data_IF_251240647624
#
_entry.id   IF_251240647624
#
_cell.length_a   1.000
_cell.length_b   1.000
_cell.length_c   1.000
_cell.angle_alpha   90.00
_cell.angle_beta   90.00
_cell.angle_gamma   90.00
#
_symmetry.space_group_name_H-M   'P 1'
#
loop_
_entity.id
_entity.type
_entity.pdbx_description
1 polymer ?
#
# COMPACT_ATOMS: atom_id res chain seq x y z
N UNK A 1 8.22 -12.86 13.62
CA UNK A 1 9.76 -12.60 12.57
C UNK A 1 10.44 -11.72 13.60
N UNK A 2 11.50 -11.84 13.30
CA UNK A 2 12.83 -11.18 13.98
C UNK A 2 12.79 -9.75 13.04
N UNK A 3 12.81 -9.09 13.48
CA UNK A 3 12.52 -7.26 12.80
C UNK A 3 14.07 -6.78 12.52
N UNK A 4 15.36 -7.36 13.49
CA UNK A 4 16.69 -6.75 12.88
C UNK A 4 16.79 -7.26 11.15
N UNK A 5 17.79 -5.77 10.95
CA UNK A 5 18.06 -5.62 9.83
C UNK A 5 16.58 -6.00 8.48
N UNK A 6 15.12 -5.47 9.10
CA UNK A 6 14.50 -5.23 8.50
C UNK A 6 13.59 -4.16 7.58
N UNK A 7 13.42 -3.55 6.69
CA UNK A 7 12.71 -2.42 6.53
C UNK A 7 11.43 -3.09 5.76
N UNK A 8 10.23 -2.03 5.88
CA UNK A 8 8.73 -1.74 5.40
C UNK A 8 9.00 -0.88 4.41
N UNK A 9 7.88 -0.77 3.56
CA UNK A 9 7.76 0.26 2.68
C UNK A 9 6.33 -0.14 2.55
N UNK A 10 5.18 0.91 2.84
CA UNK A 10 3.67 0.70 2.75
C UNK A 10 3.69 1.40 0.99
N UNK A 11 3.02 0.54 0.25
CA UNK A 11 3.05 0.88 -0.90
C UNK A 11 2.18 2.45 -1.20
N UNK A 12 1.15 2.63 -0.35
CA UNK A 12 0.30 4.02 -0.14
C UNK A 12 0.96 5.44 -0.26
N UNK A 13 2.86 4.88 0.59
CA UNK A 13 3.63 6.09 0.58
C UNK A 13 4.43 6.28 -0.03
N UNK A 14 4.68 5.03 -1.72
CA UNK A 14 5.37 5.12 -2.49
C UNK A 14 5.83 6.71 -3.32
N UNK A 15 7.11 7.49 -3.23
CA UNK A 15 6.83 8.54 -3.62
C UNK A 15 6.36 8.70 -4.90
N UNK A 16 6.55 8.06 -5.89
CA UNK A 16 6.08 8.40 -6.70
C UNK A 16 5.09 6.88 -7.85
N UNK A 17 3.69 6.81 -7.61
CA UNK A 17 2.95 5.69 -8.07
C UNK A 17 2.60 5.46 -9.15
N UNK A 18 3.44 5.93 -10.20
CA UNK A 18 2.92 6.10 -11.43
C UNK A 18 1.99 6.22 -11.64
N UNK A 19 1.51 4.70 -12.28
CA UNK A 19 -0.64 4.77 -12.92
C UNK A 19 -1.20 3.76 -11.87
N UNK A 20 -0.53 3.51 -10.66
CA UNK A 20 -1.08 2.85 -9.74
C UNK A 20 -1.86 3.90 -8.67
N UNK A 21 -3.33 2.81 -8.68
CA UNK A 21 -3.87 4.20 -7.73
C UNK A 21 -4.13 3.59 -6.31
N UNK A 22 -4.64 4.47 -5.48
CA UNK A 22 -4.80 3.93 -3.98
C UNK A 22 -6.30 3.38 -4.01
N UNK A 23 -6.61 2.47 -3.24
CA UNK A 23 -7.89 2.04 -3.09
C UNK A 23 -7.83 1.20 -1.57
N UNK A 24 -9.41 1.92 -1.86
CA UNK A 24 -9.36 1.23 0.01
C UNK A 24 -10.86 0.48 0.68
N UNK A 25 -10.85 -0.32 -0.52
CA UNK A 25 -12.33 -1.57 -0.52
C UNK A 25 -12.12 -2.32 0.68
N UNK A 26 -10.84 -2.48 0.89
CA UNK A 26 -10.66 -3.89 2.00
C UNK A 26 -10.04 -2.89 3.46
N UNK A 27 -9.80 -1.72 3.59
CA UNK A 27 -9.78 -1.04 4.47
C UNK A 27 -9.98 -1.76 6.34
N UNK A 28 -11.25 -2.07 6.13
CA UNK A 28 -11.97 -2.43 7.42
C UNK A 28 -11.40 -3.76 7.67
N UNK A 29 -10.62 -4.50 6.49
CA UNK A 29 -10.60 -6.13 6.92
C UNK A 29 -8.85 -6.05 7.13
N UNK A 30 -8.19 -5.07 6.36
CA UNK A 30 -6.58 -4.96 6.75
C UNK A 30 -6.01 -3.96 7.20
N UNK A 31 -7.15 -2.83 7.73
CA UNK A 31 -6.38 -1.82 8.38
C UNK A 31 -5.81 -0.67 8.15
N UNK A 32 -5.41 -1.05 6.11
CA UNK A 32 -4.99 -0.16 5.48
C UNK A 32 -5.52 0.29 4.36
N UNK A 33 -4.99 1.45 3.22
CA UNK A 33 -5.19 1.52 1.99
C UNK A 33 -4.27 0.58 1.43
N UNK A 34 -4.45 0.72 -0.03
CA UNK A 34 -2.96 0.03 -0.60
C UNK A 34 -3.40 0.12 -2.00
N UNK A 35 -2.05 -0.24 -3.17
CA UNK A 35 -2.14 0.01 -4.05
C UNK A 35 -2.74 -0.58 -5.19
N UNK A 36 -3.70 -0.02 -6.56
CA UNK A 36 -3.89 -0.95 -7.21
C UNK A 36 -3.46 -0.41 -8.69
N UNK A 37 -3.42 -1.93 -9.66
CA UNK A 37 -2.93 -2.02 -11.13
C UNK A 37 -4.36 -2.09 -11.47
N UNK A 38 -5.11 -1.15 -12.14
CA UNK A 38 -6.41 -0.92 -12.77
C UNK A 38 -6.06 -0.45 -14.10
N UNK A 39 -5.82 -0.78 -14.70
CA UNK A 39 -5.59 -1.07 -16.43
C UNK A 39 -6.85 -1.79 -17.36
N UNK A 40 -7.66 -2.02 -17.00
CA UNK A 40 -8.80 -2.99 -17.52
C UNK A 40 -8.36 -3.47 -18.62
N UNK A 41 -7.27 -4.46 -18.05
CA UNK A 41 -6.59 -5.93 -18.87
C UNK A 41 -5.67 -5.12 -19.62
N UNK A 42 -4.89 -3.66 -19.58
CA UNK A 42 -3.99 -2.79 -20.10
C UNK A 42 -2.90 -2.63 -19.18
N UNK A 43 -1.66 -3.79 -18.67
CA UNK A 43 -0.63 -3.13 -18.28
C UNK A 43 -0.23 -1.67 -18.03
N UNK A 44 0.10 -1.23 -16.61
CA UNK A 44 0.24 0.15 -16.20
C UNK A 44 1.66 0.50 -17.29
N UNK A 45 1.53 1.91 -17.45
CA UNK A 45 2.91 2.00 -18.55
C UNK A 45 4.38 2.14 -17.10
N UNK A 46 3.79 3.51 -16.06
CA UNK A 46 4.38 3.81 -15.01
C UNK A 46 4.42 3.10 -13.76
N UNK A 47 5.70 2.24 -13.36
CA UNK A 47 5.71 2.01 -12.09
C UNK A 47 5.62 2.68 -10.98
N UNK A 48 5.03 1.67 -9.99
CA UNK A 48 4.70 3.12 -8.65
C UNK A 48 6.72 2.40 -7.93
N UNK A 49 7.01 3.54 -7.57
CA UNK A 49 8.94 4.01 -7.02
C UNK A 49 8.67 4.75 -5.57
N UNK A 50 9.35 4.04 -4.91
CA UNK A 50 10.08 5.02 -3.39
C UNK A 50 11.17 4.16 -3.43
N UNK A 51 11.74 5.04 -2.44
CA UNK A 51 13.68 4.47 -1.62
C UNK A 51 13.19 4.39 -0.31
N UNK A 52 13.78 2.20 -0.10
CA UNK A 52 14.16 2.74 0.83
C UNK A 52 15.65 2.46 1.58
N UNK A 53 15.69 2.80 3.15
CA UNK A 53 16.86 2.71 3.77
C UNK A 53 17.30 1.24 4.30
N UNK A 54 18.01 0.52 3.83
CA UNK A 54 18.66 -0.92 4.35
C UNK A 54 19.68 -0.78 5.56
N UNK A 55 19.41 -0.91 6.32
CA UNK A 55 20.03 -1.19 7.50
C UNK A 55 21.92 -2.03 7.79
N UNK A 56 21.70 -2.96 7.45
CA UNK A 56 23.42 -3.41 6.85
C UNK A 56 23.18 -4.36 5.99
N UNK A 57 24.28 -4.48 5.26
CA UNK A 57 24.64 -5.35 4.05
C UNK A 57 24.23 -7.01 4.60
N UNK A 58 23.75 -7.48 3.35
CA UNK A 58 23.03 -8.98 3.90
C UNK A 58 21.88 -9.29 2.82
N UNK A 59 21.65 -10.80 3.14
CA UNK A 59 20.78 -11.48 1.94
C UNK A 59 19.46 -10.95 2.57
N UNK A 60 18.67 -10.32 1.55
CA UNK A 60 17.42 -9.79 2.46
C UNK A 60 16.32 -11.24 1.42
N UNK A 61 15.32 -11.42 2.04
CA UNK A 61 14.16 -12.05 1.35
C UNK A 61 13.09 -10.95 1.40
N UNK A 62 12.86 -10.91 0.02
CA UNK A 62 11.30 -10.61 -0.29
C UNK A 62 10.16 -10.35 -0.06
N UNK A 63 9.11 -9.80 0.70
CA UNK A 63 8.14 -10.04 0.88
C UNK A 63 7.10 -8.81 0.60
N UNK A 64 5.73 -9.91 -0.09
CA UNK A 64 4.76 -8.74 -0.45
C UNK A 64 3.72 -9.26 0.10
N UNK A 65 3.03 -8.25 0.60
CA UNK A 65 1.55 -8.04 1.25
C UNK A 65 0.36 -8.15 -0.11
N UNK A 66 -0.38 -8.77 -0.32
CA UNK A 66 -0.77 -9.09 -1.31
C UNK A 66 -1.87 -9.56 -1.30
N UNK A 67 -2.71 -9.54 -2.19
CA UNK A 67 -3.95 -10.76 -2.56
C UNK A 67 -4.61 -11.11 -3.91
N UNK A 68 -4.71 -12.19 -4.04
CA UNK A 68 -5.36 -13.18 -5.46
C UNK A 68 -6.68 -12.66 -5.58
N UNK A 69 -7.67 -11.94 -6.16
CA UNK A 69 -8.91 -11.56 -5.59
C UNK A 69 -10.07 -12.35 -6.67
N UNK A 70 -9.63 -13.13 -7.37
CA UNK A 70 -10.15 -14.50 -8.57
C UNK A 70 -10.40 -15.77 -7.98
N UNK A 71 -8.98 -15.93 -6.55
CA UNK A 71 -9.13 -17.24 -5.90
C UNK A 71 -10.42 -17.90 -5.52
N UNK A 72 -11.68 -17.00 -5.62
CA UNK A 72 -12.50 -17.43 -5.22
C UNK A 72 -13.37 -18.01 -6.13
N UNK A 73 -13.32 -17.56 -7.81
CA UNK A 73 -13.77 -18.26 -8.95
C UNK A 73 -13.12 -19.16 -9.79
N UNK A 74 -11.61 -19.03 -9.47
CA UNK A 74 -10.96 -19.66 -10.31
C UNK A 74 -9.51 -20.06 -9.65
N UNK A 75 -9.38 -21.18 -9.80
CA UNK A 75 -7.61 -22.27 -9.52
C UNK A 75 -6.57 -21.76 -11.07
N UNK A 76 -7.51 -21.10 -12.16
CA UNK A 76 -6.81 -21.27 -12.85
C UNK A 76 -5.50 -19.74 -12.89
N UNK A 77 -5.15 -19.17 -13.90
CA UNK A 77 -4.42 -18.35 -14.27
C UNK A 77 -5.09 -16.67 -13.02
N UNK A 78 -3.85 -16.26 -12.38
CA UNK A 78 -4.66 -14.97 -11.88
C UNK A 78 -4.38 -14.45 -12.99
N UNK A 79 -5.11 -12.87 -13.17
CA UNK A 79 -5.24 -11.93 -13.77
C UNK A 79 -4.51 -10.65 -13.00
N UNK A 80 -4.56 -10.23 -11.70
CA UNK A 80 -4.12 -9.44 -11.04
C UNK A 80 -2.63 -9.42 -10.32
N UNK A 81 -1.52 -9.94 -11.50
CA UNK A 81 -0.28 -10.28 -11.12
C UNK A 81 0.72 -8.98 -11.48
N UNK A 82 1.69 -8.82 -10.74
CA UNK A 82 2.94 -7.59 -10.58
C UNK A 82 4.23 -8.41 -10.24
N UNK A 83 5.10 -7.88 -10.41
CA UNK A 83 6.52 -7.91 -9.81
C UNK A 83 7.26 -6.62 -8.96
N UNK A 84 7.81 -7.04 -8.26
CA UNK A 84 8.69 -6.06 -7.16
C UNK A 84 10.20 -6.25 -7.84
N UNK A 85 10.38 -4.89 -8.52
CA UNK A 85 11.72 -4.37 -8.65
C UNK A 85 12.45 -3.93 -7.44
N UNK A 86 14.04 -3.83 -7.40
CA UNK A 86 14.72 -3.73 -6.28
C UNK A 86 15.98 -3.35 -7.41
N UNK A 87 16.36 -1.90 -7.14
CA UNK A 87 17.88 -1.32 -7.98
C UNK A 87 17.50 -1.86 -9.40
N UNK A 88 15.93 -1.70 -10.02
CA UNK A 88 15.20 -2.27 -11.16
C UNK A 88 15.58 -3.27 -11.83
N UNK A 89 16.14 -4.24 -10.67
CA UNK A 89 15.87 -5.62 -11.03
C UNK A 89 14.63 -6.52 -10.22
N UNK A 90 13.95 -7.01 -11.90
CA UNK A 90 12.77 -7.42 -11.00
C UNK A 90 13.16 -9.02 -10.57
N UNK A 91 12.00 -9.19 -9.26
CA UNK A 91 12.18 -10.40 -8.70
C UNK A 91 11.70 -11.62 -9.52
N UNK A 92 12.06 -12.48 -9.51
CA UNK A 92 11.76 -13.57 -10.56
C UNK A 92 10.33 -14.49 -10.40
N UNK A 93 9.85 -13.64 -9.13
CA UNK A 93 8.28 -13.97 -8.28
C UNK A 93 7.28 -13.28 -9.05
N UNK A 94 6.41 -13.98 -9.22
CA UNK A 94 4.73 -12.76 -9.60
C UNK A 94 4.46 -12.93 -8.19
N UNK A 95 3.67 -11.88 -8.09
CA UNK A 95 2.91 -11.91 -6.73
C UNK A 95 1.60 -11.32 -6.96
N UNK A 96 0.60 -11.51 -5.97
CA UNK A 96 -0.68 -11.79 -6.22
C UNK A 96 -1.74 -12.96 -6.70
N UNK A 97 -0.53 -14.24 -6.57
CA UNK A 97 -0.94 -15.20 -7.02
C UNK A 97 -1.88 -16.50 -6.47
N UNK A 98 -1.39 -16.49 -4.85
CA UNK A 98 -1.85 -17.21 -3.98
C UNK A 98 -3.51 -17.32 -3.35
N UNK A 99 -3.48 -16.53 -2.02
CA UNK A 99 -4.42 -16.41 -1.35
C UNK A 99 -5.66 -15.33 -1.78
N UNK A 100 -6.97 -15.83 -1.57
CA UNK A 100 -8.20 -15.00 -1.79
C UNK A 100 -8.20 -13.68 -1.03
N UNK A 101 -7.50 -14.09 0.68
CA UNK A 101 -7.25 -13.21 1.67
C UNK A 101 -6.18 -12.34 1.18
N UNK A 102 -6.13 -11.42 2.36
CA UNK A 102 -4.51 -10.80 2.40
C UNK A 102 -3.82 -11.34 2.65
N UNK A 103 -2.25 -11.55 2.17
CA UNK A 103 -1.60 -12.70 2.91
C UNK A 103 -0.33 -11.87 2.66
N UNK A 104 1.11 -12.85 3.24
CA UNK A 104 2.23 -12.26 2.97
C UNK A 104 2.53 -13.59 1.73
N UNK A 105 3.46 -12.79 0.71
CA UNK A 105 4.20 -13.81 -0.50
C UNK A 105 5.16 -13.68 -0.54
N UNK A 106 5.82 -14.62 -0.16
CA UNK A 106 7.65 -14.34 -0.30
C UNK A 106 7.94 -14.46 -1.98
N UNK A 107 8.87 -13.38 -2.01
CA UNK A 107 9.91 -13.04 -3.26
C UNK A 107 11.00 -13.98 -3.09
N UNK A 108 12.24 -13.40 -3.89
CA UNK A 108 13.57 -14.05 -3.94
C UNK A 108 14.32 -13.87 -2.53
N UNK A 109 16.02 -13.84 -2.34
CA UNK A 109 17.13 -13.27 -2.08
C UNK A 109 17.56 -12.74 -2.59
N UNK A 110 18.25 -11.14 -1.70
CA UNK A 110 18.49 -10.23 -2.57
C UNK A 110 19.84 -9.86 -1.73
N UNK A 111 21.08 -10.20 -2.62
CA UNK A 111 21.99 -9.20 -1.56
C UNK A 111 21.74 -7.40 -1.88
N UNK A 112 21.88 -7.01 -0.83
CA UNK A 112 21.95 -5.53 -0.39
C UNK A 112 22.86 -5.06 0.40
N UNK A 113 23.58 -4.09 -0.12
CA UNK A 113 24.21 -3.04 1.12
C UNK A 113 23.74 -2.34 1.58
N UNK A 114 24.02 -2.16 3.04
CA UNK A 114 23.77 -1.27 3.65
C UNK A 114 23.39 0.33 3.22
N UNK A 115 22.09 0.94 3.01
CA UNK A 115 22.09 2.18 2.48
C UNK A 115 21.36 2.18 1.58
N UNK A 116 20.53 2.94 0.62
CA UNK A 116 19.47 3.69 0.12
C UNK A 116 19.64 2.45 -1.21
N UNK A 117 18.02 1.87 -0.98
CA UNK A 117 17.95 0.91 -2.59
C UNK A 117 16.40 1.32 -2.65
N UNK A 118 16.58 1.80 -4.39
CA UNK A 118 15.20 1.69 -5.27
C UNK A 118 13.59 0.39 -5.10
N UNK A 119 12.77 0.72 -4.43
CA UNK A 119 12.10 -0.37 -4.61
C UNK A 119 10.86 0.47 -6.05
N UNK A 120 10.44 -0.86 -7.00
CA UNK A 120 9.29 -0.65 -7.86
C UNK A 120 8.01 -1.34 -7.68
N UNK A 121 7.04 -1.28 -7.83
CA UNK A 121 5.94 -2.12 -8.21
C UNK A 121 5.58 -2.19 -9.89
N UNK A 122 5.93 -3.70 -10.66
CA UNK A 122 5.68 -3.26 -11.78
C UNK A 122 5.04 -4.53 -12.46
N UNK A 123 3.20 -3.37 -12.65
CA UNK A 123 2.24 -4.48 -12.87
C UNK A 123 2.09 -5.15 -14.50
N UNK A 124 1.94 -6.13 -14.27
CA UNK A 124 2.25 -7.61 -15.85
C UNK A 124 0.97 -7.43 -16.43
N UNK A 125 -0.17 -7.20 -15.80
CA UNK A 125 -1.65 -7.27 -16.44
C UNK A 125 -2.86 -5.84 -16.73
N UNK A 126 -1.91 -5.30 -15.57
CA UNK A 126 -3.81 -4.22 -15.45
C UNK A 126 -4.74 -4.62 -14.96
N UNK A 127 -4.80 -5.87 -14.67
CA UNK A 127 -6.15 -6.08 -14.25
C UNK A 127 -6.30 -6.96 -12.45
N UNK A 128 -5.94 -5.48 -11.72
CA UNK A 128 -6.41 -5.24 -10.52
C UNK A 128 -5.22 -5.80 -9.48
N UNK A 129 -4.34 -6.03 -9.83
CA UNK A 129 -2.92 -5.97 -9.00
C UNK A 129 -3.03 -5.33 -7.73
N UNK A 130 -2.43 -6.05 -6.32
CA UNK A 130 -2.95 -5.49 -5.03
C UNK A 130 -1.92 -5.04 -4.32
N UNK A 131 -1.05 -4.38 -3.84
CA UNK A 131 -0.19 -4.63 -3.21
C UNK A 131 0.05 -3.07 -1.64
N UNK A 132 0.10 -3.79 -0.50
CA UNK A 132 -0.32 -3.42 -0.05
C UNK A 132 0.80 -2.65 1.29
N UNK A 133 1.82 -3.51 1.33
CA UNK A 133 3.17 -3.08 1.69
C UNK A 133 4.26 -4.52 1.02
N UNK A 134 5.56 -4.09 0.98
CA UNK A 134 6.61 -4.60 0.51
C UNK A 134 7.55 -4.52 1.76
N UNK A 135 8.45 -5.97 2.29
CA UNK A 135 9.39 -6.26 3.55
C UNK A 135 10.40 -6.62 2.67
N UNK A 136 11.47 -5.46 2.89
CA UNK A 136 13.10 -6.72 2.55
C UNK A 136 13.55 -6.95 4.61
N UNK A 137 13.69 -8.20 4.46
CA UNK A 137 13.93 -8.81 5.96
C UNK A 137 15.33 -9.94 5.83
N UNK A 138 16.05 -10.27 6.64
CA UNK A 138 17.17 -11.29 6.79
C UNK A 138 16.63 -12.07 7.96
N UNK A 139 15.56 -11.91 8.15
CA UNK A 139 14.93 -13.31 9.05
C UNK A 139 13.84 -14.27 7.35
N UNK A 140 14.12 -15.39 8.09
CA UNK A 140 13.23 -16.50 7.41
C UNK A 140 12.08 -16.38 7.77
N UNK A 141 11.64 -16.17 9.15
CA UNK A 141 10.29 -16.39 9.40
C UNK A 141 9.19 -15.76 8.61
N UNK A 142 7.97 -15.95 8.61
CA UNK A 142 6.67 -15.37 7.54
C UNK A 142 5.80 -14.31 8.44
N UNK A 143 5.97 -13.25 8.09
CA UNK A 143 4.97 -12.34 9.18
C UNK A 143 3.61 -13.18 9.13
N UNK A 144 2.72 -13.44 10.11
CA UNK A 144 1.53 -13.69 10.34
C UNK A 144 0.44 -12.87 9.00
N UNK A 145 -0.78 -13.27 9.26
CA UNK A 145 -1.91 -12.88 7.78
C UNK A 145 -2.62 -12.01 8.95
N UNK A 146 -2.84 -11.99 9.91
CA UNK A 146 -4.28 -11.20 10.49
C UNK A 146 -3.63 -10.43 10.54
N UNK A 147 -4.82 -9.17 11.02
CA UNK A 147 -4.90 -7.82 10.96
C UNK A 147 -4.04 -7.33 11.92
N UNK A 148 -3.93 -8.49 13.35
CA UNK A 148 -4.17 -7.74 14.81
C UNK A 148 -1.98 -7.95 14.56
N UNK A 149 -1.81 -9.30 13.92
CA UNK A 149 -0.35 -9.14 13.34
C UNK A 149 0.31 -8.59 12.49
N UNK A 150 -0.16 -8.15 11.30
CA UNK A 150 0.09 -7.38 10.35
C UNK A 150 0.36 -5.73 11.64
N UNK A 151 -0.46 -5.45 12.12
CA UNK A 151 -0.37 -4.13 12.77
C UNK A 151 0.70 -3.99 13.88
N UNK A 152 0.87 -5.11 14.58
CA UNK A 152 2.04 -5.32 15.42
C UNK A 152 3.51 -5.45 14.46
N UNK A 153 3.28 -5.82 13.66
CA UNK A 153 4.23 -5.77 12.53
C UNK A 153 4.76 -4.49 12.13
N UNK A 154 3.61 -3.63 12.15
CA UNK A 154 3.79 -2.36 11.24
C UNK A 154 4.33 -1.03 12.51
N UNK A 155 3.87 -1.28 13.97
CA UNK A 155 4.09 -0.88 14.81
C UNK A 155 5.69 -1.00 14.74
N UNK A 156 6.44 -2.48 15.16
CA UNK A 156 7.78 -2.48 15.19
C UNK A 156 8.71 -2.25 14.20
N UNK A 157 8.67 -1.76 12.87
CA UNK A 157 8.95 -1.80 11.27
C UNK A 157 8.48 -0.12 11.18
N UNK A 158 7.73 0.75 11.77
CA UNK A 158 7.60 1.75 11.18
C UNK A 158 7.55 2.56 12.45
N UNK A 159 7.85 1.84 13.64
CA UNK A 159 7.41 3.21 14.99
C UNK A 159 6.09 2.68 15.09
N UNK A 160 5.63 3.61 16.62
CA UNK A 160 4.48 4.37 16.61
C UNK A 160 3.68 5.30 16.02
N UNK A 161 2.40 5.08 15.61
CA UNK A 161 1.97 6.34 14.79
C UNK A 161 1.59 7.42 15.71
N UNK A 162 2.60 8.60 15.57
CA UNK A 162 1.86 10.21 16.76
C UNK A 162 1.09 10.62 15.84
N UNK A 163 0.51 10.99 16.49
CA UNK A 163 -0.42 12.01 16.32
C UNK A 163 0.77 13.24 15.91
N UNK A 164 0.45 13.91 15.01
CA UNK A 164 0.53 14.95 14.54
C UNK A 164 -0.43 16.50 14.78
N UNK A 165 0.25 17.43 15.61
CA UNK A 165 -0.60 18.90 15.81
C UNK A 165 -0.54 19.70 14.41
N UNK A 166 -1.78 19.68 14.06
CA UNK A 166 -1.74 20.40 12.79
C UNK A 166 -2.17 22.50 13.77
N UNK A 167 -2.17 22.56 14.38
CA UNK A 167 -2.45 23.65 14.82
C UNK A 167 -4.24 23.70 14.96
N UNK A 168 -4.79 25.06 15.33
CA UNK A 168 -5.85 25.74 15.72
C UNK A 168 -6.38 25.99 14.42
N UNK A 169 -7.71 25.65 14.16
CA UNK A 169 -9.02 25.92 13.30
C UNK A 169 -9.88 26.46 13.58
N UNK A 170 -11.03 26.91 12.82
CA UNK A 170 -12.00 27.90 13.23
C UNK A 170 -13.16 26.89 13.09
N UNK A 171 -13.21 26.08 12.29
CA UNK A 171 -13.98 25.08 11.76
C UNK A 171 -13.43 23.60 11.44
N UNK A 172 -13.77 22.99 12.05
CA UNK A 172 -13.61 21.43 11.88
C UNK A 172 -14.50 20.33 11.33
N UNK A 173 -13.95 19.93 10.00
CA UNK A 173 -15.56 19.18 9.48
C UNK A 173 -15.20 17.79 9.61
N UNK A 174 -15.58 16.43 9.94
CA UNK A 174 -15.09 15.41 10.38
C UNK A 174 -16.06 14.49 9.49
N UNK A 175 -15.19 13.90 8.31
CA UNK A 175 -15.84 13.29 7.45
C UNK A 175 -16.21 13.85 5.70
N UNK A 176 -14.92 12.87 4.82
CA UNK A 176 -15.30 14.05 3.81
C UNK A 176 -15.91 13.14 2.60
N UNK A 177 -17.03 12.73 3.10
CA UNK A 177 -18.00 12.54 1.87
C UNK A 177 -18.45 14.18 1.57
N UNK A 178 -19.68 14.10 0.20
CA UNK A 178 -19.90 15.18 -0.08
C UNK A 178 -20.54 16.11 0.92
N UNK A 179 -21.29 15.93 1.66
CA UNK A 179 -21.80 16.96 2.38
C UNK A 179 -20.66 17.81 3.82
N UNK A 180 -19.68 16.87 3.80
CA UNK A 180 -18.41 17.79 4.26
C UNK A 180 -17.94 18.18 3.52
N UNK A 181 -17.81 18.09 2.44
CA UNK A 181 -16.88 18.83 1.19
C UNK A 181 -17.47 20.08 1.16
N UNK A 182 -18.92 19.80 0.85
CA UNK A 182 -19.86 21.15 1.33
C UNK A 182 -19.55 22.00 1.84
N UNK A 183 -19.62 21.47 3.71
CA UNK A 183 -19.89 22.62 4.50
C UNK A 183 -18.14 23.10 4.93
N UNK A 184 -17.23 22.21 4.39
CA UNK A 184 -16.18 23.07 4.15
C UNK A 184 -15.68 24.16 3.64
N UNK A 185 -16.19 24.12 2.40
CA UNK A 185 -16.05 24.64 1.38
C UNK A 185 -16.93 25.87 1.59
N UNK A 186 -17.72 26.02 2.30
CA UNK A 186 -18.72 26.38 2.64
C UNK A 186 -18.31 27.95 3.73
N UNK A 187 -17.84 27.10 4.64
CA UNK A 187 -16.97 27.77 6.17
C UNK A 187 -15.93 28.47 5.27
N UNK A 188 -15.21 28.05 4.59
CA UNK A 188 -13.49 28.46 3.88
C UNK A 188 -13.87 29.95 3.00
N UNK A 189 -15.04 29.55 1.79
CA UNK A 189 -15.47 30.88 1.26
C UNK A 189 -16.41 32.08 2.26
N UNK A 190 -16.32 31.90 3.72
CA UNK A 190 -16.53 32.81 4.43
C UNK A 190 -15.45 32.83 5.50
N UNK A 191 -13.90 32.91 4.79
CA UNK A 191 -13.10 33.70 5.79
C UNK A 191 -12.75 32.79 6.66
N UNK A 192 -13.09 31.57 7.22
CA UNK A 192 -13.13 30.54 8.53
C UNK A 192 -11.95 30.03 8.22
N UNK A 193 -10.66 29.88 8.74
CA UNK A 193 -9.71 28.84 8.73
C UNK A 193 -10.09 27.41 9.01
N UNK A 194 -10.42 26.36 8.20
CA UNK A 194 -10.99 24.99 8.07
C UNK A 194 -10.48 24.21 7.97
N UNK A 195 -10.56 22.92 8.66
CA UNK A 195 -9.95 21.69 8.51
C UNK A 195 -10.73 20.80 8.12
N UNK A 196 -10.57 19.81 6.88
CA UNK A 196 -11.61 18.84 6.83
C UNK A 196 -10.80 17.80 7.29
N UNK A 197 -10.94 16.89 8.00
CA UNK A 197 -10.72 15.48 8.19
C UNK A 197 -11.36 14.20 7.63
N UNK A 198 -10.84 13.26 6.88
CA UNK A 198 -10.97 12.23 6.40
C UNK A 198 -10.18 11.23 6.68
N UNK A 199 -10.82 9.78 6.70
CA UNK A 199 -9.96 8.60 7.30
C UNK A 199 -9.53 7.54 5.69
N UNK A 200 -9.94 8.23 4.79
CA UNK A 200 -9.45 7.75 3.51
C UNK A 200 -9.01 8.79 2.78
N UNK A 201 -8.60 8.12 1.81
CA UNK A 201 -7.65 8.51 0.40
C UNK A 201 -7.89 9.70 -0.61
N UNK A 202 -9.66 9.26 -0.56
CA UNK A 202 -10.26 9.99 -1.62
C UNK A 202 -11.52 10.50 -1.00
N UNK A 203 -12.00 12.33 -1.23
CA UNK A 203 -12.92 12.63 -0.84
C UNK A 203 -14.46 12.46 -1.66
N UNK A 204 -15.42 12.75 -1.13
CA UNK A 204 -16.73 12.60 -1.84
C UNK A 204 -17.70 11.39 -1.39
N UNK A 205 -17.05 10.69 -1.07
CA UNK A 205 -17.90 9.01 -0.64
C UNK A 205 -18.26 8.56 -1.59
N UNK A 206 -19.74 8.05 -1.48
CA UNK A 206 -20.10 7.78 -2.88
C UNK A 206 -20.64 8.38 -4.20
N UNK A 207 -20.01 9.44 -3.87
CA UNK A 207 -19.68 10.18 -5.59
C UNK A 207 -18.24 10.70 -5.99
N UNK A 208 -17.45 9.65 -5.54
CA UNK A 208 -16.31 9.39 -5.53
C UNK A 208 -15.46 8.27 -6.41
N UNK A 209 -14.40 7.74 -6.86
CA UNK A 209 -14.10 6.86 -7.27
C UNK A 209 -14.18 5.38 -6.65
N UNK A 210 -14.40 5.76 -4.94
CA UNK A 210 -14.49 4.64 -3.57
C UNK A 210 -15.52 3.86 -4.11
N UNK A 211 -16.39 4.22 -4.95
CA UNK A 211 -18.00 3.38 -5.61
C UNK A 211 -17.44 3.39 -6.90
N UNK A 212 -17.16 1.91 -7.09
CA UNK A 212 -16.88 1.30 -8.56
C UNK A 212 -18.38 0.42 -9.01
N UNK A 213 -18.57 1.20 -9.64
CA UNK A 213 -19.16 0.19 -10.60
C UNK A 213 -19.49 -0.55 -11.82
#
# INVERSE_FOLDING_TARGET
MNTNNSVMALATTFADRGDWTVEQQFVLQMGSSYLLAHGIGTPLQRDAVTTVEVPADGEYNLLVRTKNWTKHWSDGPTPGIFQVLVDGVADAATFGTDKVDWYWQRGGKIALKKGKHTLALHDLTGFDGRCDAVVLTTSDEMPGDSLDEYRALRARLLGPETPVDKGEFDFVVVGGGISGICAALAAARLGCKVALVQDRYVLGGNNSSEVRV
#
